data_IF_484375386365
#
_entry.id   IF_484375386365
#
_cell.length_a   1.000
_cell.length_b   1.000
_cell.length_c   1.000
_cell.angle_alpha   90.00
_cell.angle_beta   90.00
_cell.angle_gamma   90.00
#
_symmetry.space_group_name_H-M   'P 1'
#
loop_
_entity.id
_entity.type
_entity.pdbx_description
1 polymer ?
#
# COMPACT_ATOMS: atom_id res chain seq x y z
N UNK A 1 -64.18 -9.55 25.81
CA UNK A 1 -62.89 -10.37 26.56
C UNK A 1 -62.33 -10.16 25.51
N UNK A 2 -60.79 -10.17 26.14
CA UNK A 2 -59.60 -9.66 25.30
C UNK A 2 -58.90 -10.75 24.09
N UNK A 3 -59.17 -10.72 22.97
CA UNK A 3 -58.10 -11.56 22.24
C UNK A 3 -56.51 -10.94 22.07
N UNK A 4 -56.12 -12.18 22.42
CA UNK A 4 -54.70 -12.09 22.86
C UNK A 4 -53.88 -12.22 21.58
N UNK A 5 -53.07 -11.50 21.27
CA UNK A 5 -52.32 -11.37 19.54
C UNK A 5 -51.02 -12.07 19.78
N UNK A 6 -50.70 -12.94 19.40
CA UNK A 6 -49.31 -13.70 19.54
C UNK A 6 -48.63 -13.69 18.41
N UNK A 7 -47.48 -13.02 18.01
CA UNK A 7 -47.21 -12.73 16.60
C UNK A 7 -45.48 -13.79 16.74
N UNK A 8 -45.97 -15.02 16.12
CA UNK A 8 -44.86 -15.31 15.49
C UNK A 8 -43.71 -15.05 14.45
N UNK A 9 -43.13 -14.39 14.52
CA UNK A 9 -41.66 -14.14 14.03
C UNK A 9 -40.88 -14.73 13.70
N UNK A 10 -40.40 -15.18 12.54
CA UNK A 10 -40.27 -16.61 12.28
C UNK A 10 -38.41 -16.10 12.24
N UNK A 11 -37.28 -16.44 12.64
CA UNK A 11 -35.84 -16.05 13.25
C UNK A 11 -35.56 -16.29 11.59
N UNK A 12 -34.92 -16.05 10.51
CA UNK A 12 -34.21 -16.16 9.37
C UNK A 12 -32.66 -16.49 10.21
N UNK A 13 -32.65 -17.63 9.80
CA UNK A 13 -30.68 -18.14 10.34
C UNK A 13 -30.21 -17.71 8.78
N UNK A 14 -29.81 -16.54 8.79
CA UNK A 14 -28.70 -16.07 7.94
C UNK A 14 -27.37 -16.62 8.24
N UNK A 15 -27.22 -17.99 7.63
CA UNK A 15 -25.69 -18.53 8.10
C UNK A 15 -24.91 -17.91 7.32
N UNK A 16 -24.15 -16.75 7.79
CA UNK A 16 -22.66 -16.72 7.89
C UNK A 16 -21.65 -17.44 7.31
N UNK A 17 -21.66 -17.80 6.45
CA UNK A 17 -20.45 -18.48 5.31
C UNK A 17 -18.98 -17.79 6.38
N UNK A 18 -18.04 -17.71 6.97
CA UNK A 18 -17.05 -17.22 7.48
C UNK A 18 -15.63 -17.94 6.94
N UNK A 19 -15.65 -17.23 5.52
CA UNK A 19 -14.82 -17.17 4.41
C UNK A 19 -13.78 -15.88 4.99
N UNK A 20 -12.48 -16.39 5.84
CA UNK A 20 -12.07 -15.43 6.48
C UNK A 20 -11.12 -14.75 5.11
N UNK A 21 -11.81 -13.67 4.55
CA UNK A 21 -11.32 -12.74 3.33
C UNK A 21 -10.78 -11.81 4.47
N UNK A 22 -8.88 -11.13 4.52
CA UNK A 22 -9.07 -9.92 5.19
C UNK A 22 -10.05 -9.46 4.21
N UNK A 23 -11.44 -7.99 4.59
CA UNK A 23 -11.82 -7.79 3.75
C UNK A 23 -10.90 -6.23 3.09
N UNK A 24 -10.18 -6.90 2.14
CA UNK A 24 -9.65 -5.57 1.44
C UNK A 24 -10.97 -4.83 1.25
N UNK A 25 -11.52 -3.43 0.97
CA UNK A 25 -12.65 -2.72 0.40
C UNK A 25 -11.81 -2.57 -0.35
N UNK A 26 -12.94 -1.77 -1.98
CA UNK A 26 -12.42 -0.58 -2.74
C UNK A 26 -11.40 0.55 -2.05
N UNK A 27 -10.93 0.88 -2.62
CA UNK A 27 -10.08 2.41 -2.38
C UNK A 27 -10.50 3.35 -2.35
N UNK A 28 -10.66 4.01 -0.98
CA UNK A 28 -11.23 4.69 -0.38
C UNK A 28 -11.76 6.50 -0.84
N UNK A 29 -10.83 6.36 -2.06
CA UNK A 29 -11.11 7.40 -2.59
C UNK A 29 -10.41 7.47 -4.11
N UNK A 30 -10.22 8.01 -5.22
CA UNK A 30 -9.45 8.07 -6.33
C UNK A 30 -7.91 8.47 -6.70
N UNK A 31 -7.58 8.60 -7.85
CA UNK A 31 -6.04 8.37 -7.62
C UNK A 31 -5.72 10.11 -7.02
N UNK A 32 -4.97 9.73 -6.06
CA UNK A 32 -3.91 10.79 -5.77
C UNK A 32 -2.46 10.87 -5.94
N UNK A 33 -1.69 11.96 -5.74
CA UNK A 33 -0.23 12.10 -6.08
C UNK A 33 0.59 12.81 -5.22
N UNK A 34 1.55 12.07 -4.71
CA UNK A 34 2.46 12.86 -3.81
C UNK A 34 3.69 12.45 -4.25
N UNK A 35 4.81 12.87 -3.68
CA UNK A 35 6.39 12.92 -3.34
C UNK A 35 6.81 12.32 -2.71
N UNK A 36 7.12 11.19 -2.71
CA UNK A 36 7.57 10.14 -1.59
C UNK A 36 8.97 10.64 -1.36
N UNK A 37 9.53 10.70 -0.06
CA UNK A 37 10.99 10.53 0.75
C UNK A 37 11.37 9.85 1.59
N UNK A 38 12.68 9.77 2.09
CA UNK A 38 13.36 9.30 3.10
C UNK A 38 12.86 9.10 4.35
N UNK A 39 12.00 10.41 4.97
CA UNK A 39 11.38 10.93 6.20
C UNK A 39 10.16 10.05 6.78
N UNK A 40 9.87 9.55 5.35
CA UNK A 40 8.40 8.55 5.72
C UNK A 40 7.10 8.91 4.68
N UNK A 41 6.14 8.16 4.54
CA UNK A 41 4.82 8.00 3.96
C UNK A 41 3.69 7.71 4.69
N UNK A 42 2.66 8.52 5.13
CA UNK A 42 1.43 7.73 5.61
C UNK A 42 0.08 7.99 4.12
N UNK A 43 -0.02 6.69 3.82
CA UNK A 43 -0.57 6.52 2.23
C UNK A 43 -2.35 6.75 2.73
N UNK A 44 -2.59 6.28 3.74
CA UNK A 44 -4.18 6.89 4.27
C UNK A 44 -4.37 7.85 4.62
N UNK A 45 -3.30 8.99 4.92
CA UNK A 45 -3.73 10.64 5.36
C UNK A 45 -3.25 11.11 4.22
N UNK A 46 -2.27 10.83 3.33
CA UNK A 46 -1.93 11.20 1.88
C UNK A 46 -0.85 12.08 2.34
N UNK A 47 0.02 12.17 3.07
CA UNK A 47 0.91 12.83 4.48
C UNK A 47 2.91 12.31 3.88
N UNK A 48 3.23 13.10 3.82
CA UNK A 48 4.82 12.93 3.46
C UNK A 48 5.76 13.87 4.72
N UNK A 49 6.46 12.40 5.08
CA UNK A 49 7.68 13.94 6.08
C UNK A 49 8.67 14.51 5.67
N UNK A 50 9.40 15.12 6.27
CA UNK A 50 10.61 16.38 5.49
C UNK A 50 11.46 16.24 6.84
N UNK A 51 12.67 16.77 6.72
CA UNK A 51 13.58 16.84 7.48
C UNK A 51 13.53 17.31 8.93
N UNK A 52 13.18 16.54 10.28
CA UNK A 52 12.82 17.19 11.06
C UNK A 52 11.47 17.65 11.92
N UNK A 53 10.65 16.74 10.67
CA UNK A 53 9.15 16.30 10.93
C UNK A 53 8.51 15.52 9.86
N UNK A 54 9.43 14.20 10.14
CA UNK A 54 9.28 12.91 10.31
C UNK A 54 7.53 12.28 9.94
N UNK A 55 7.61 11.75 9.16
CA UNK A 55 6.10 10.97 9.80
C UNK A 55 6.21 10.18 10.81
N UNK A 56 5.33 9.83 11.87
CA UNK A 56 5.53 9.41 12.99
C UNK A 56 5.76 7.86 12.85
N UNK A 57 6.64 7.13 13.43
CA UNK A 57 6.82 5.85 13.02
C UNK A 57 5.27 4.83 13.34
N UNK A 58 4.95 4.90 13.79
CA UNK A 58 3.17 4.10 14.32
C UNK A 58 2.61 4.13 12.89
N UNK A 59 2.23 5.55 12.36
CA UNK A 59 1.85 6.52 11.66
C UNK A 59 2.70 5.84 9.97
N UNK A 60 4.16 5.22 9.75
CA UNK A 60 4.54 5.93 8.65
C UNK A 60 4.37 4.06 8.04
N UNK A 61 4.06 4.05 7.01
CA UNK A 61 3.84 2.92 5.80
C UNK A 61 5.28 2.26 5.38
N UNK A 62 6.19 3.71 5.02
CA UNK A 62 7.14 3.31 4.57
C UNK A 62 7.95 4.22 4.00
N UNK A 63 8.96 4.12 3.04
CA UNK A 63 9.84 5.59 2.88
C UNK A 63 10.78 4.91 1.25
N UNK A 64 11.58 5.51 0.72
CA UNK A 64 12.52 5.77 0.03
C UNK A 64 13.81 5.23 0.58
N UNK A 65 14.76 4.63 -0.34
CA UNK A 65 15.92 4.66 0.60
C UNK A 65 17.18 4.18 -1.22
N UNK A 66 18.08 4.62 -0.97
CA UNK A 66 18.87 3.82 -1.97
C UNK A 66 19.65 2.79 -2.04
N UNK A 67 19.43 2.23 -1.40
CA UNK A 67 19.90 0.58 -0.89
C UNK A 67 18.51 -0.67 -1.27
N UNK A 68 19.18 -1.73 -1.29
CA UNK A 68 17.95 -2.68 -1.43
C UNK A 68 17.44 -3.10 -0.06
N UNK A 69 16.58 -3.00 0.47
CA UNK A 69 16.26 -3.19 1.74
C UNK A 69 15.46 -5.12 1.72
N UNK A 70 15.35 -5.85 0.63
CA UNK A 70 14.70 -6.89 0.88
C UNK A 70 15.66 -8.01 -0.65
N UNK A 71 16.31 -8.88 0.14
CA UNK A 71 16.92 -9.62 -0.93
C UNK A 71 18.11 -9.56 -0.50
N UNK A 72 18.83 -10.51 -1.30
CA UNK A 72 20.41 -11.53 -1.17
C UNK A 72 21.60 -10.23 -1.82
N UNK A 73 20.87 -9.15 -2.05
CA UNK A 73 21.97 -7.99 -2.81
C UNK A 73 22.02 -6.89 -1.82
N UNK A 74 21.77 -7.02 -0.43
CA UNK A 74 21.84 -5.80 0.62
C UNK A 74 22.95 -5.35 0.12
N UNK A 75 22.90 -3.64 -0.33
CA UNK A 75 23.79 -2.79 -0.01
C UNK A 75 24.92 -2.84 -1.48
N UNK A 76 24.77 -3.24 -2.51
CA UNK A 76 25.70 -3.41 -3.19
C UNK A 76 24.65 -2.96 -5.06
N UNK A 77 23.64 -3.17 -4.23
CA UNK A 77 22.66 -2.45 -5.80
C UNK A 77 22.52 -0.62 -5.81
N UNK A 78 22.42 -0.41 -7.25
CA UNK A 78 22.19 1.19 -7.77
C UNK A 78 20.96 1.51 -7.79
N UNK A 79 20.74 2.35 -7.27
CA UNK A 79 18.90 2.63 -7.19
C UNK A 79 18.41 3.36 -5.87
N UNK A 80 16.99 3.27 -6.39
CA UNK A 80 15.94 3.83 -5.35
C UNK A 80 14.94 2.90 -5.12
N UNK A 81 14.64 2.38 -4.07
CA UNK A 81 13.75 1.40 -3.74
C UNK A 81 12.61 1.94 -3.06
N UNK A 82 11.60 1.51 -2.60
CA UNK A 82 10.57 1.41 -1.55
C UNK A 82 10.62 0.64 -0.60
N UNK A 83 10.60 1.09 0.65
CA UNK A 83 11.32 0.19 1.95
C UNK A 83 9.78 -0.05 2.84
N UNK A 84 8.93 -0.49 2.35
CA UNK A 84 7.45 -0.32 3.70
C UNK A 84 7.94 -0.89 4.95
N UNK A 85 7.00 -0.31 5.85
CA UNK A 85 7.49 -0.44 7.21
C UNK A 85 6.93 -2.17 8.06
N UNK A 86 5.98 -2.68 6.87
CA UNK A 86 5.14 -4.30 6.83
C UNK A 86 5.66 -5.27 6.42
N UNK A 87 7.22 -4.83 5.62
CA UNK A 87 7.90 -5.61 4.83
C UNK A 87 6.79 -6.80 4.15
N UNK A 88 5.74 -6.20 3.11
CA UNK A 88 5.38 -6.78 2.10
C UNK A 88 5.08 -5.67 0.54
N UNK A 89 6.06 -5.85 0.15
CA UNK A 89 6.14 -4.84 -1.22
C UNK A 89 6.08 -6.05 -3.22
N UNK A 90 5.34 -5.69 -3.69
CA UNK A 90 4.78 -6.96 -5.08
C UNK A 90 4.62 -5.52 -6.23
N UNK A 91 5.75 -5.61 -6.92
CA UNK A 91 5.56 -5.09 -8.37
C UNK A 91 4.33 -6.07 -9.01
N UNK A 92 3.76 -4.88 -9.79
CA UNK A 92 2.53 -5.50 -10.52
C UNK A 92 2.60 -5.54 -11.81
N UNK A 93 2.43 -6.49 -12.42
CA UNK A 93 2.54 -6.78 -14.21
C UNK A 93 1.40 -5.75 -14.94
N UNK A 94 0.98 -4.44 -14.12
CA UNK A 94 0.22 -3.85 -14.97
C UNK A 94 1.23 -2.54 -14.93
N UNK A 95 1.03 -1.28 -16.04
CA UNK A 95 0.94 0.00 -16.09
C UNK A 95 -0.05 1.26 -16.10
N UNK A 96 -1.27 0.44 -16.07
CA UNK A 96 -1.90 1.59 -15.75
C UNK A 96 -2.86 1.14 -14.38
N UNK A 97 -2.44 2.31 -13.31
CA UNK A 97 -3.07 2.39 -11.91
C UNK A 97 -4.88 2.13 -11.96
N UNK A 98 -5.38 2.47 -12.89
CA UNK A 98 -6.88 2.28 -13.20
C UNK A 98 -7.59 0.91 -13.37
N UNK A 99 -6.61 0.14 -13.84
CA UNK A 99 -7.06 -0.57 -13.86
C UNK A 99 -6.85 -1.68 -12.92
N UNK A 100 -6.64 -1.24 -11.50
CA UNK A 100 -6.57 -1.90 -10.75
C UNK A 100 -7.77 -1.63 -9.62
N UNK A 101 -8.63 -2.64 -9.32
CA UNK A 101 -10.06 -2.41 -8.36
C UNK A 101 -9.99 -2.92 -6.80
N UNK A 102 -8.90 -3.90 -6.81
CA UNK A 102 -8.68 -4.33 -5.49
C UNK A 102 -7.66 -4.48 -5.53
N UNK A 103 -6.45 -5.12 -4.55
CA UNK A 103 -5.29 -4.85 -4.09
C UNK A 103 -5.40 -7.04 -3.50
N UNK A 104 -4.67 -7.58 -4.75
CA UNK A 104 -4.28 -8.78 -4.49
C UNK A 104 -3.09 -9.27 -3.64
N UNK A 105 -3.63 -9.40 -2.51
CA UNK A 105 -2.30 -10.03 -1.25
C UNK A 105 -1.60 -10.84 -1.19
N UNK A 106 -2.07 -11.65 -2.32
CA UNK A 106 -0.91 -13.09 -2.56
C UNK A 106 -0.24 -13.33 -2.80
N UNK A 107 1.08 -13.55 -2.82
CA UNK A 107 2.58 -14.05 -3.21
C UNK A 107 3.21 -12.65 -3.28
N UNK A 108 3.92 -12.41 -1.80
CA UNK A 108 4.51 -11.00 -1.88
C UNK A 108 5.79 -11.55 -2.18
N UNK A 109 6.66 -10.26 -2.74
CA UNK A 109 8.27 -10.84 -2.84
C UNK A 109 9.20 -10.84 -1.80
N UNK A 110 9.75 -11.48 -1.66
CA UNK A 110 10.81 -11.76 -0.96
C UNK A 110 12.74 -11.52 -1.31
N UNK A 111 12.37 -10.96 -2.52
CA UNK A 111 13.61 -10.03 -3.18
C UNK A 111 12.87 -9.37 -4.17
N UNK A 112 13.66 -7.92 -3.82
CA UNK A 112 13.12 -6.88 -5.20
C UNK A 112 14.81 -6.23 -5.27
N UNK A 113 15.72 -7.15 -4.72
CA UNK A 113 16.78 -6.23 -5.16
C UNK A 113 17.10 -5.83 -6.69
N UNK A 114 16.55 -6.53 -7.50
CA UNK A 114 17.01 -6.50 -9.16
C UNK A 114 16.15 -5.86 -9.60
N UNK A 115 14.88 -4.98 -8.32
CA UNK A 115 13.97 -4.10 -9.46
C UNK A 115 14.06 -3.12 -8.03
N UNK A 116 14.97 -2.02 -8.47
CA UNK A 116 14.89 -0.65 -8.13
C UNK A 116 13.43 0.12 -8.82
N UNK A 117 12.96 1.34 -7.77
CA UNK A 117 12.03 1.66 -8.76
C UNK A 117 12.53 2.09 -10.26
N UNK A 118 11.30 2.12 -11.13
CA UNK A 118 11.38 2.86 -12.65
C UNK A 118 10.28 3.71 -13.24
N UNK A 119 10.30 4.36 -13.71
CA UNK A 119 9.03 5.21 -14.63
C UNK A 119 7.80 4.15 -15.02
N UNK A 120 7.01 4.36 -14.84
CA UNK A 120 5.44 3.35 -15.17
C UNK A 120 5.17 2.29 -14.36
N UNK A 121 6.62 1.89 -13.35
CA UNK A 121 6.10 0.70 -12.60
C UNK A 121 4.94 1.21 -11.48
N UNK A 122 4.19 0.08 -11.75
CA UNK A 122 3.21 -0.13 -10.60
C UNK A 122 3.42 -1.05 -9.52
N UNK A 123 3.22 -0.93 -8.10
CA UNK A 123 3.97 -1.50 -6.94
C UNK A 123 2.32 -1.47 -6.09
N UNK A 124 2.57 -2.68 -5.70
CA UNK A 124 1.75 -2.93 -4.34
C UNK A 124 2.32 -2.93 -2.88
N UNK A 125 2.22 -2.47 -1.95
CA UNK A 125 2.57 -2.14 -0.39
C UNK A 125 1.22 -2.49 0.82
N UNK A 126 1.61 -3.92 1.60
CA UNK A 126 1.63 -3.47 2.77
C UNK A 126 1.03 -2.24 3.58
N UNK A 127 0.35 -1.20 4.36
CA UNK A 127 0.38 -0.25 5.16
C UNK A 127 0.20 -0.86 6.39
N UNK A 128 0.02 0.25 7.57
CA UNK A 128 -0.45 -0.62 8.90
C UNK A 128 -1.58 -0.40 8.98
N UNK A 129 -2.43 0.14 8.35
CA UNK A 129 -3.74 0.37 8.14
C UNK A 129 -4.78 -0.35 7.18
N UNK A 130 -3.56 -0.60 5.86
CA UNK A 130 -4.98 -1.30 4.60
C UNK A 130 -3.27 -1.89 3.41
N UNK A 131 -3.70 -0.86 2.50
CA UNK A 131 -3.08 -1.08 1.20
C UNK A 131 -2.85 0.03 0.31
N UNK A 132 -1.44 0.10 -0.08
CA UNK A 132 -1.83 1.40 -1.17
C UNK A 132 -1.31 0.38 -2.88
N UNK A 133 -1.43 0.89 -3.63
CA UNK A 133 -1.13 0.32 -5.04
C UNK A 133 -0.48 1.86 -5.60
N UNK A 134 0.64 2.03 -6.23
CA UNK A 134 1.59 3.50 -6.09
C UNK A 134 2.03 3.15 -7.89
N UNK A 135 2.07 4.17 -8.49
CA UNK A 135 2.86 4.01 -9.70
C UNK A 135 3.59 5.21 -10.00
N UNK A 136 4.97 4.71 -10.42
CA UNK A 136 6.07 5.61 -10.49
C UNK A 136 5.35 6.74 -11.50
N UNK A 137 5.56 7.94 -11.11
CA UNK A 137 5.10 8.57 -12.54
C UNK A 137 6.90 9.29 -13.21
N UNK A 138 7.62 9.29 -12.57
CA UNK A 138 8.98 9.96 -12.94
C UNK A 138 10.20 8.92 -12.99
N UNK A 139 11.39 8.74 -13.39
CA UNK A 139 12.38 8.35 -13.10
C UNK A 139 13.62 8.67 -11.77
N UNK A 140 13.27 7.70 -10.72
CA UNK A 140 14.09 8.47 -9.42
C UNK A 140 15.43 8.54 -10.04
N UNK A 141 16.35 9.73 -9.34
CA UNK A 141 17.26 10.11 -9.10
C UNK A 141 18.01 9.55 -7.66
N UNK A 142 18.75 8.29 -8.14
CA UNK A 142 19.68 7.23 -6.82
C UNK A 142 20.60 8.51 -5.66
N UNK A 143 21.02 9.60 -6.71
CA UNK A 143 22.03 10.65 -6.19
C UNK A 143 21.20 11.44 -5.32
N UNK A 144 19.84 11.86 -5.73
CA UNK A 144 19.29 13.05 -5.05
C UNK A 144 19.04 13.09 -3.85
N UNK A 145 19.02 13.76 -3.11
CA UNK A 145 18.97 14.17 -1.51
C UNK A 145 17.85 13.68 -1.29
N UNK A 146 17.70 12.41 -0.01
CA UNK A 146 16.60 12.15 0.22
C UNK A 146 15.52 11.18 -0.98
N UNK A 147 15.67 10.89 -1.64
CA UNK A 147 15.84 10.06 -2.95
C UNK A 147 13.93 9.87 -3.17
N UNK A 148 13.97 11.46 -3.64
CA UNK A 148 12.55 11.50 -4.07
C UNK A 148 11.88 10.47 -5.16
N UNK A 149 10.54 10.58 -4.42
CA UNK A 149 10.02 9.30 -6.20
C UNK A 149 8.56 10.14 -6.02
N UNK A 150 8.24 10.64 -6.79
CA UNK A 150 6.99 10.86 -7.42
C UNK A 150 6.06 9.52 -8.19
N UNK A 151 5.18 9.51 -7.40
CA UNK A 151 3.90 8.93 -7.61
C UNK A 151 2.54 8.88 -8.11
N UNK A 152 1.72 8.62 -8.44
CA UNK A 152 -0.03 8.21 -8.58
C UNK A 152 -0.36 7.46 -7.33
N UNK A 153 -1.03 7.42 -6.71
CA UNK A 153 -1.50 5.80 -5.92
C UNK A 153 -3.19 5.97 -5.41
N UNK A 154 -3.95 4.69 -5.06
CA UNK A 154 -4.45 4.36 -4.74
C UNK A 154 -4.55 3.90 -3.21
N UNK A 155 -5.20 3.96 -2.35
CA UNK A 155 -5.62 3.71 -1.21
C UNK A 155 -6.67 2.47 -0.66
N UNK A 156 -6.30 1.87 0.05
CA UNK A 156 -7.46 0.56 0.33
C UNK A 156 -7.47 0.31 1.89
N UNK A 157 -8.84 0.68 1.84
CA UNK A 157 -8.77 -0.27 3.45
C UNK A 157 -8.86 -0.72 3.98
N UNK A 158 -8.45 -1.69 4.94
CA UNK A 158 -8.88 -3.00 5.47
C UNK A 158 -10.10 -2.90 6.72
#
# INVERSE_FOLDING_TARGET
MKMLFILFITFILFTFSTCNKDDITAPETGTKKLTVTHWGVDWSEGKVGSEGNEVAYEKSDGETVSWCAYGNSSGSAQGVWFRPYVDKLKKLSVTDLNSVSLADTTNWLTDVCSSPLQNGDVWLAKCRDGYVVFKVTKQPDPNANFWPVEVEYKYFKK
#
